data_IF_330324717513
#
_entry.id   IF_330324717513
#
_cell.length_a   1.000
_cell.length_b   1.000
_cell.length_c   1.000
_cell.angle_alpha   90.00
_cell.angle_beta   90.00
_cell.angle_gamma   90.00
#
_symmetry.space_group_name_H-M   'P 1'
#
loop_
_entity.id
_entity.type
_entity.pdbx_description
1 polymer ?
#
# COMPACT_ATOMS: atom_id res chain seq x y z
N UNK A 1 39.83 -50.81 51.79
CA UNK A 1 40.88 -50.59 52.77
C UNK A 1 41.41 -48.75 52.34
N UNK A 2 41.23 -48.24 53.27
CA UNK A 2 41.39 -46.61 53.22
C UNK A 2 43.13 -47.06 53.13
N UNK A 3 44.04 -46.25 52.19
CA UNK A 3 44.72 -46.00 52.52
C UNK A 3 45.74 -44.87 53.41
N UNK A 4 46.37 -45.12 54.42
CA UNK A 4 46.59 -44.65 55.44
C UNK A 4 47.67 -43.45 54.95
N UNK A 5 46.98 -42.14 54.52
CA UNK A 5 47.96 -40.81 54.70
C UNK A 5 49.37 -41.26 54.89
N UNK A 6 50.36 -40.56 54.54
CA UNK A 6 51.62 -40.71 55.39
C UNK A 6 51.20 -39.70 56.19
N UNK A 7 52.14 -40.37 57.41
CA UNK A 7 52.36 -39.10 58.53
C UNK A 7 53.75 -38.46 58.06
N UNK A 8 53.13 -37.13 57.30
CA UNK A 8 54.12 -36.40 56.39
C UNK A 8 54.36 -35.39 57.91
N UNK A 9 55.42 -35.89 58.52
CA UNK A 9 55.93 -34.73 59.55
C UNK A 9 56.32 -33.27 59.17
N UNK A 10 55.41 -32.64 59.75
CA UNK A 10 55.04 -31.06 59.19
C UNK A 10 56.55 -30.61 59.04
N UNK A 11 57.01 -30.03 58.23
CA UNK A 11 58.72 -29.88 58.57
C UNK A 11 58.77 -28.12 59.28
N UNK A 12 59.13 -28.08 60.50
CA UNK A 12 59.10 -27.26 61.15
C UNK A 12 59.74 -25.87 60.48
N UNK A 13 59.70 -24.42 60.87
CA UNK A 13 60.11 -23.54 60.95
C UNK A 13 62.09 -23.59 61.23
N UNK A 14 61.87 -24.63 62.46
CA UNK A 14 63.75 -24.88 62.90
C UNK A 14 64.22 -25.93 61.67
N UNK A 15 63.42 -26.34 61.62
CA UNK A 15 63.98 -27.24 60.11
C UNK A 15 63.99 -26.39 59.09
N UNK A 16 63.60 -25.50 58.50
CA UNK A 16 64.05 -25.31 57.36
C UNK A 16 64.99 -23.54 57.49
N UNK A 17 65.38 -22.88 58.87
CA UNK A 17 66.21 -22.61 59.34
C UNK A 17 67.80 -23.18 59.14
N UNK A 18 68.09 -24.59 59.88
CA UNK A 18 68.99 -25.30 60.23
C UNK A 18 69.41 -25.92 58.05
N UNK A 19 68.53 -26.33 57.68
CA UNK A 19 68.98 -26.30 56.18
C UNK A 19 69.33 -24.90 55.07
N UNK A 20 68.94 -23.81 55.65
CA UNK A 20 69.38 -22.89 54.62
C UNK A 20 71.17 -22.51 55.33
N UNK A 21 71.46 -22.97 56.90
CA UNK A 21 72.89 -22.14 57.24
C UNK A 21 73.41 -23.65 56.97
N UNK A 22 72.90 -24.61 57.17
CA UNK A 22 73.58 -26.00 56.31
C UNK A 22 74.03 -25.38 55.01
N UNK A 23 73.06 -24.70 53.99
CA UNK A 23 73.16 -24.42 52.34
C UNK A 23 74.49 -22.90 52.60
N UNK A 24 74.37 -22.61 53.80
CA UNK A 24 76.00 -21.89 53.81
C UNK A 24 75.06 -19.87 53.50
N UNK A 25 73.97 -20.15 53.70
CA UNK A 25 73.29 -18.69 53.73
C UNK A 25 73.35 -17.83 55.20
N UNK A 26 73.56 -16.53 54.85
CA UNK A 26 73.66 -16.03 56.33
C UNK A 26 72.82 -15.91 57.07
N UNK A 27 72.89 -15.75 58.51
CA UNK A 27 72.35 -16.48 59.91
C UNK A 27 70.62 -15.23 59.82
N UNK A 28 71.32 -14.04 59.48
CA UNK A 28 69.75 -13.35 59.62
C UNK A 28 68.72 -13.20 58.55
N UNK A 29 69.31 -13.19 57.37
CA UNK A 29 68.53 -13.87 55.93
C UNK A 29 68.21 -15.42 56.41
N UNK A 30 68.49 -15.85 56.96
CA UNK A 30 68.07 -17.52 56.86
C UNK A 30 66.65 -17.86 57.89
N UNK A 31 66.90 -16.63 59.24
CA UNK A 31 65.75 -16.69 59.97
C UNK A 31 64.86 -15.68 59.48
N UNK A 32 65.21 -14.66 58.36
CA UNK A 32 64.32 -14.09 57.49
C UNK A 32 63.38 -15.09 56.54
N UNK A 33 64.04 -15.98 55.58
CA UNK A 33 63.53 -16.54 54.75
C UNK A 33 62.93 -18.08 55.10
N UNK A 34 63.56 -18.72 56.37
CA UNK A 34 63.13 -19.44 57.36
C UNK A 34 61.66 -19.57 57.77
N UNK A 35 60.98 -18.17 58.44
CA UNK A 35 59.88 -17.75 58.38
C UNK A 35 58.86 -17.34 57.66
N UNK A 36 59.31 -16.85 56.78
CA UNK A 36 58.49 -16.71 55.36
C UNK A 36 58.32 -17.76 54.59
N UNK A 37 59.02 -18.75 54.70
CA UNK A 37 58.87 -19.92 53.84
C UNK A 37 57.73 -20.64 54.28
N UNK A 38 57.94 -21.06 56.11
CA UNK A 38 57.14 -21.80 56.77
C UNK A 38 55.53 -21.51 56.70
N UNK A 39 55.26 -19.48 56.61
CA UNK A 39 54.19 -19.16 56.81
C UNK A 39 53.71 -19.38 55.43
N UNK A 40 54.71 -19.11 54.47
CA UNK A 40 53.75 -19.32 52.87
C UNK A 40 53.57 -17.41 52.50
N UNK A 41 54.72 -16.48 53.23
CA UNK A 41 53.96 -15.35 53.50
C UNK A 41 54.41 -14.71 51.82
N UNK A 42 55.39 -15.59 51.18
CA UNK A 42 55.48 -14.75 49.29
C UNK A 42 54.72 -15.40 48.74
N UNK A 43 54.04 -16.55 48.41
CA UNK A 43 52.42 -16.96 48.17
C UNK A 43 51.57 -16.53 48.40
N UNK A 44 51.29 -15.80 50.10
CA UNK A 44 49.65 -14.91 50.14
C UNK A 44 50.01 -13.84 48.92
N UNK A 45 51.07 -13.05 49.53
CA UNK A 45 51.25 -11.82 48.58
C UNK A 45 51.16 -12.11 47.29
N UNK A 46 51.58 -12.87 46.35
CA UNK A 46 51.51 -13.23 44.38
C UNK A 46 50.20 -13.85 44.68
N UNK A 47 49.28 -13.97 45.79
CA UNK A 47 47.71 -14.30 44.92
C UNK A 47 46.94 -13.06 45.93
N UNK A 48 47.66 -11.94 46.51
CA UNK A 48 47.17 -10.81 46.75
C UNK A 48 46.86 -9.94 45.62
N UNK A 49 48.61 -10.01 45.06
CA UNK A 49 48.63 -9.16 43.30
C UNK A 49 48.20 -9.37 42.50
N UNK A 50 47.59 -10.96 42.47
CA UNK A 50 47.05 -11.79 41.59
C UNK A 50 45.60 -10.63 41.60
N UNK A 51 44.75 -11.20 43.23
CA UNK A 51 43.92 -10.88 43.16
C UNK A 51 42.91 -9.51 42.78
N UNK A 52 44.10 -8.74 43.33
CA UNK A 52 44.11 -6.93 42.97
C UNK A 52 44.02 -7.16 41.33
N UNK A 53 44.88 -7.75 40.27
CA UNK A 53 44.91 -7.54 38.89
C UNK A 53 43.75 -7.91 38.36
N UNK A 54 43.27 -9.15 38.91
CA UNK A 54 41.80 -9.40 37.99
C UNK A 54 40.88 -8.37 38.47
N UNK A 55 40.47 -7.87 40.06
CA UNK A 55 39.57 -6.75 40.15
C UNK A 55 39.49 -5.91 39.14
N UNK A 56 40.97 -5.14 39.15
CA UNK A 56 41.37 -4.23 37.99
C UNK A 56 41.04 -4.55 36.89
N UNK A 57 40.78 -5.89 36.28
CA UNK A 57 40.78 -6.38 34.60
C UNK A 57 39.13 -6.58 34.74
N UNK A 58 38.60 -7.06 35.56
CA UNK A 58 37.15 -7.41 36.20
C UNK A 58 36.38 -5.76 36.38
N UNK A 59 36.91 -4.67 36.83
CA UNK A 59 35.82 -3.57 36.89
C UNK A 59 36.43 -2.55 35.20
N UNK A 60 37.23 -2.72 34.82
CA UNK A 60 37.57 -2.40 33.42
C UNK A 60 36.61 -3.11 32.60
N UNK A 61 36.59 -4.36 32.17
CA UNK A 61 35.09 -5.14 31.29
C UNK A 61 34.14 -4.60 31.62
N UNK A 62 33.41 -4.74 33.18
CA UNK A 62 32.38 -4.39 32.98
C UNK A 62 31.96 -2.70 32.97
N UNK A 63 32.96 -1.84 33.00
CA UNK A 63 32.62 -0.42 32.22
C UNK A 63 32.93 0.01 31.39
N UNK A 64 33.24 -1.50 30.29
CA UNK A 64 33.15 -1.19 28.64
C UNK A 64 31.57 -2.19 28.29
N UNK A 65 31.04 -3.10 29.12
CA UNK A 65 30.10 -3.40 29.22
C UNK A 65 28.84 -2.85 29.40
N UNK A 66 29.07 -2.02 30.50
CA UNK A 66 27.87 -0.93 30.98
C UNK A 66 27.93 0.60 29.93
N UNK A 67 29.16 0.69 29.10
CA UNK A 67 29.28 1.58 28.30
C UNK A 67 28.61 1.23 26.84
N UNK A 68 28.86 0.30 26.43
CA UNK A 68 28.15 -0.61 25.14
C UNK A 68 26.59 -0.71 25.34
N UNK A 69 26.25 -1.08 26.74
CA UNK A 69 25.23 -0.73 26.88
C UNK A 69 24.56 0.50 26.78
N UNK A 70 24.80 1.02 27.47
CA UNK A 70 24.15 1.99 27.12
C UNK A 70 24.36 3.26 25.89
N UNK A 71 25.13 3.09 25.07
CA UNK A 71 25.42 3.62 23.15
C UNK A 71 24.09 3.00 22.89
N UNK A 72 23.85 1.09 23.05
CA UNK A 72 22.96 0.59 22.37
C UNK A 72 21.56 0.63 22.62
N UNK A 73 21.47 1.22 23.75
CA UNK A 73 20.01 1.76 24.37
C UNK A 73 19.43 3.00 23.84
N UNK A 74 20.77 4.04 23.17
CA UNK A 74 20.48 5.04 22.75
C UNK A 74 20.12 4.95 21.47
N UNK A 75 20.84 4.27 20.62
CA UNK A 75 20.66 3.77 19.05
C UNK A 75 19.44 2.96 19.02
N UNK A 76 19.00 2.02 19.98
CA UNK A 76 17.53 1.78 19.85
C UNK A 76 16.53 2.48 20.20
N UNK A 77 16.62 3.54 20.95
CA UNK A 77 15.75 4.88 21.33
C UNK A 77 15.80 5.81 20.65
N UNK A 78 16.84 6.38 19.54
CA UNK A 78 16.89 6.84 18.35
C UNK A 78 16.33 6.14 16.95
N UNK A 79 16.29 4.60 16.70
CA UNK A 79 15.37 4.10 16.22
C UNK A 79 14.14 4.18 16.06
N UNK A 80 13.68 3.98 17.34
CA UNK A 80 12.19 4.03 17.71
C UNK A 80 11.95 5.41 17.09
N UNK A 81 12.24 6.58 17.84
CA UNK A 81 11.95 7.94 17.30
C UNK A 81 11.84 8.05 15.71
N UNK A 82 12.74 7.38 14.95
CA UNK A 82 12.81 7.34 13.77
C UNK A 82 11.39 6.54 13.17
N UNK A 83 11.30 5.42 13.66
CA UNK A 83 10.27 3.95 13.37
C UNK A 83 8.85 5.22 13.18
N UNK A 84 8.84 6.21 14.54
CA UNK A 84 7.62 6.57 15.30
C UNK A 84 7.38 7.45 14.07
N UNK A 85 8.64 8.54 13.70
CA UNK A 85 8.21 9.48 12.69
C UNK A 85 8.03 8.96 11.30
N UNK A 86 8.47 7.90 10.65
CA UNK A 86 8.41 7.64 9.59
C UNK A 86 6.67 6.99 9.69
N UNK A 87 6.30 6.13 10.80
CA UNK A 87 5.06 5.35 10.50
C UNK A 87 3.99 6.79 10.80
N UNK A 88 3.93 7.87 11.44
CA UNK A 88 3.23 9.48 11.25
C UNK A 88 3.01 9.82 9.73
N UNK A 89 4.75 10.20 8.89
CA UNK A 89 4.05 10.71 7.89
C UNK A 89 3.67 9.59 6.99
N UNK A 90 3.77 8.22 6.77
CA UNK A 90 3.06 7.08 5.65
C UNK A 90 1.38 7.13 6.22
N UNK A 91 1.15 7.15 7.40
CA UNK A 91 -0.11 7.20 7.56
C UNK A 91 -0.87 8.59 7.30
N UNK A 92 -0.32 9.82 7.07
CA UNK A 92 -0.72 11.22 6.74
C UNK A 92 -0.73 11.20 5.41
N UNK A 93 0.56 10.21 4.66
CA UNK A 93 0.48 10.15 3.40
C UNK A 93 -0.77 8.97 2.47
N UNK A 94 -0.88 8.11 3.62
CA UNK A 94 -2.40 7.21 3.14
C UNK A 94 -3.24 8.40 2.82
N UNK A 95 -3.85 9.40 4.48
CA UNK A 95 -4.74 10.06 4.31
C UNK A 95 -5.44 10.85 3.37
N UNK A 96 -4.19 11.57 2.80
CA UNK A 96 -4.17 12.66 1.55
C UNK A 96 -4.18 11.88 0.55
N UNK A 97 -4.10 10.90 0.28
CA UNK A 97 -4.16 10.03 -1.08
C UNK A 97 -5.88 9.73 -1.40
N UNK A 98 -6.16 8.70 -0.25
CA UNK A 98 -7.68 8.78 0.44
C UNK A 98 -8.00 9.78 0.14
N UNK A 99 -8.16 10.89 0.49
CA UNK A 99 -8.77 12.70 0.72
C UNK A 99 -9.14 12.55 -1.40
N UNK A 100 -7.95 12.34 -1.85
CA UNK A 100 -7.66 12.50 -3.25
C UNK A 100 -8.47 11.84 -4.58
N UNK A 101 -8.67 10.65 -3.39
CA UNK A 101 -9.30 9.47 -5.00
C UNK A 101 -10.79 9.82 -4.32
N UNK A 102 -11.56 10.18 -3.11
CA UNK A 102 -12.53 10.30 -3.24
C UNK A 102 -12.92 11.71 -3.69
N UNK A 103 -12.68 12.82 -4.23
CA UNK A 103 -12.37 13.94 -4.61
C UNK A 103 -12.62 13.17 -6.23
N UNK A 104 -11.65 12.78 -6.89
CA UNK A 104 -11.61 12.04 -8.27
C UNK A 104 -12.55 11.17 -8.24
N UNK A 105 -13.34 10.43 -7.55
CA UNK A 105 -14.49 8.98 -7.61
C UNK A 105 -15.42 10.47 -7.79
N UNK A 106 -15.90 11.33 -6.84
CA UNK A 106 -16.90 12.32 -6.92
C UNK A 106 -16.87 13.60 -8.29
N UNK A 107 -16.07 13.14 -8.52
CA UNK A 107 -15.75 14.20 -10.03
C UNK A 107 -16.45 13.57 -11.11
N UNK A 108 -15.51 12.34 -11.23
CA UNK A 108 -15.68 11.30 -12.07
C UNK A 108 -17.42 11.04 -12.41
N UNK A 109 -17.89 10.57 -11.21
CA UNK A 109 -19.61 10.09 -10.86
C UNK A 109 -20.59 11.40 -11.50
N UNK A 110 -20.03 12.73 -11.39
CA UNK A 110 -20.61 14.07 -11.13
C UNK A 110 -20.68 14.46 -13.00
N UNK A 111 -19.63 13.97 -14.18
CA UNK A 111 -19.25 13.96 -15.06
C UNK A 111 -19.71 13.19 -15.84
N UNK A 112 -20.16 11.41 -15.49
CA UNK A 112 -20.82 10.58 -15.82
C UNK A 112 -22.45 11.36 -15.79
N UNK A 113 -22.65 11.75 -15.02
CA UNK A 113 -24.31 12.15 -14.98
C UNK A 113 -24.68 13.54 -15.83
N UNK A 114 -23.65 14.09 -15.55
CA UNK A 114 -24.10 15.54 -17.08
C UNK A 114 -23.48 15.15 -18.50
N UNK A 115 -23.07 14.00 -18.58
CA UNK A 115 -23.04 13.44 -19.75
C UNK A 115 -23.80 12.36 -20.47
N UNK A 116 -24.99 11.50 -19.29
CA UNK A 116 -25.81 11.18 -19.54
C UNK A 116 -27.39 11.72 -19.63
N UNK A 117 -26.99 12.89 -18.55
CA UNK A 117 -28.73 14.71 -19.32
C UNK A 117 -28.16 14.92 -20.57
N UNK A 118 -27.14 14.88 -20.76
CA UNK A 118 -26.58 15.57 -22.26
C UNK A 118 -26.98 15.15 -23.00
N UNK A 119 -26.73 13.70 -23.14
CA UNK A 119 -27.42 12.51 -24.26
C UNK A 119 -28.60 12.30 -24.04
N UNK A 120 -29.52 12.13 -23.26
CA UNK A 120 -31.18 12.61 -23.04
C UNK A 120 -31.79 13.18 -23.44
N UNK A 121 -31.01 14.68 -23.41
CA UNK A 121 -31.24 15.94 -23.96
C UNK A 121 -31.58 15.99 -25.70
N UNK A 122 -30.26 15.62 -25.86
CA UNK A 122 -29.76 15.65 -27.10
C UNK A 122 -30.91 14.22 -28.31
N UNK A 123 -31.32 13.20 -27.09
CA UNK A 123 -32.42 12.29 -27.70
C UNK A 123 -33.73 12.79 -27.93
N UNK A 124 -34.40 13.62 -26.90
CA UNK A 124 -35.67 14.31 -26.84
C UNK A 124 -35.68 14.98 -28.20
N UNK A 125 -34.63 15.91 -28.11
CA UNK A 125 -34.48 16.91 -28.94
C UNK A 125 -34.32 16.60 -30.38
N UNK A 126 -33.74 15.30 -30.58
CA UNK A 126 -34.15 14.72 -32.03
C UNK A 126 -35.27 13.90 -32.72
N UNK A 127 -35.69 13.08 -31.52
CA UNK A 127 -37.29 12.83 -31.40
C UNK A 127 -38.35 14.08 -31.61
N UNK A 128 -38.32 15.13 -30.92
CA UNK A 128 -38.85 16.51 -31.91
C UNK A 128 -39.03 16.74 -32.72
N UNK A 129 -37.68 16.96 -33.27
CA UNK A 129 -37.48 17.18 -34.61
C UNK A 129 -38.55 16.11 -35.75
N UNK A 130 -37.97 14.98 -35.73
CA UNK A 130 -38.23 13.75 -36.38
C UNK A 130 -40.01 13.74 -36.22
N UNK A 131 -40.59 14.06 -34.80
CA UNK A 131 -42.14 14.20 -34.92
C UNK A 131 -42.29 15.33 -35.79
N UNK A 132 -42.17 16.75 -35.49
CA UNK A 132 -42.36 18.00 -36.29
C UNK A 132 -42.21 17.55 -37.82
N UNK A 133 -40.98 16.54 -38.44
CA UNK A 133 -41.10 16.47 -39.86
C UNK A 133 -42.21 15.32 -40.40
N UNK A 134 -42.30 14.56 -39.34
CA UNK A 134 -43.61 13.46 -39.67
C UNK A 134 -45.00 14.01 -39.81
N UNK A 135 -45.30 14.74 -39.02
CA UNK A 135 -46.61 15.75 -38.95
C UNK A 135 -46.41 16.49 -40.41
N UNK A 136 -45.53 17.41 -40.19
CA UNK A 136 -45.83 18.38 -41.50
C UNK A 136 -45.79 17.89 -42.97
N UNK A 137 -44.93 16.24 -42.93
CA UNK A 137 -45.11 15.51 -44.44
C UNK A 137 -46.82 15.13 -44.26
N UNK A 138 -47.74 14.67 -43.46
CA UNK A 138 -48.66 13.76 -42.95
C UNK A 138 -49.84 14.74 -43.64
N UNK A 139 -49.71 16.47 -43.53
CA UNK A 139 -50.10 17.40 -42.94
C UNK A 139 -50.01 17.43 -44.63
N UNK A 140 -48.99 17.67 -45.46
CA UNK A 140 -49.04 17.68 -47.26
C UNK A 140 -49.29 16.83 -47.70
N UNK A 141 -49.55 15.35 -47.28
CA UNK A 141 -49.56 14.54 -48.03
C UNK A 141 -51.11 14.42 -47.94
N UNK A 142 -51.77 15.06 -46.28
CA UNK A 142 -53.32 15.35 -46.39
C UNK A 142 -54.13 16.07 -47.37
N UNK A 143 -52.77 17.13 -47.67
CA UNK A 143 -53.89 18.29 -48.51
C UNK A 143 -53.46 17.69 -49.65
N UNK A 144 -52.74 16.75 -50.57
CA UNK A 144 -52.33 16.74 -51.95
C UNK A 144 -54.06 15.15 -52.38
N UNK A 145 -54.20 14.37 -51.04
CA UNK A 145 -55.35 13.80 -51.03
C UNK A 145 -56.49 14.60 -51.29
N UNK A 146 -56.37 15.53 -50.72
CA UNK A 146 -58.28 16.46 -51.02
C UNK A 146 -58.14 17.03 -52.10
N UNK A 147 -57.26 17.61 -52.20
CA UNK A 147 -56.86 18.08 -54.03
C UNK A 147 -57.26 16.83 -54.48
N UNK A 148 -56.80 16.03 -54.68
CA UNK A 148 -56.88 14.68 -55.81
C UNK A 148 -58.30 14.07 -55.70
N UNK A 149 -58.62 14.09 -54.53
CA UNK A 149 -60.47 13.54 -54.15
C UNK A 149 -61.20 14.62 -54.80
N UNK A 150 -60.86 16.05 -54.88
CA UNK A 150 -61.69 17.19 -55.25
C UNK A 150 -61.34 16.73 -57.14
N UNK A 151 -60.56 16.95 -57.51
CA UNK A 151 -60.34 16.55 -59.22
C UNK A 151 -61.26 15.07 -59.72
N UNK A 152 -61.23 14.06 -59.02
CA UNK A 152 -61.87 12.87 -59.45
C UNK A 152 -63.38 13.00 -59.32
N UNK A 153 -63.60 14.03 -58.32
CA UNK A 153 -65.17 14.01 -57.92
C UNK A 153 -65.35 14.97 -59.69
N UNK A 154 -64.63 16.28 -59.77
CA UNK A 154 -65.16 17.14 -61.15
C UNK A 154 -65.26 16.27 -62.16
N UNK A 155 -63.80 14.94 -62.76
CA UNK A 155 -63.82 14.38 -63.21
C UNK A 155 -65.06 13.38 -63.55
N UNK A 156 -65.44 12.48 -62.90
CA UNK A 156 -66.82 12.03 -62.72
C UNK A 156 -67.94 12.41 -62.56
N UNK A 157 -68.31 13.52 -62.43
CA UNK A 157 -69.77 14.30 -62.33
C UNK A 157 -70.08 15.48 -63.76
N UNK A 158 -68.53 16.00 -64.06
CA UNK A 158 -69.02 16.51 -65.34
C UNK A 158 -68.10 16.07 -66.42
N UNK A 159 -67.04 15.87 -66.22
CA UNK A 159 -66.15 15.38 -67.37
C UNK A 159 -67.07 14.33 -67.99
N UNK A 160 -66.59 13.01 -67.52
CA UNK A 160 -67.62 11.93 -67.71
C UNK A 160 -68.54 12.05 -68.46
N UNK A 161 -69.65 12.61 -68.15
CA UNK A 161 -71.28 12.65 -68.68
C UNK A 161 -71.18 13.30 -69.91
N UNK A 162 -70.13 14.39 -70.10
CA UNK A 162 -69.87 15.18 -71.87
C UNK A 162 -69.17 14.49 -72.19
N UNK A 163 -68.36 13.79 -72.24
CA UNK A 163 -67.66 12.58 -73.21
C UNK A 163 -68.60 11.46 -73.20
N UNK A 164 -69.69 10.87 -72.61
CA UNK A 164 -69.97 9.85 -73.33
C UNK A 164 -71.33 10.69 -73.85
N UNK A 165 -71.58 11.95 -73.59
CA UNK A 165 -72.88 12.30 -74.47
C UNK A 165 -72.59 12.87 -76.09
N UNK A 166 -71.17 13.08 -75.79
CA UNK A 166 -70.67 13.47 -77.38
C UNK A 166 -70.24 12.10 -78.12
N UNK A 167 -69.81 10.92 -77.71
CA UNK A 167 -69.99 9.71 -78.02
C UNK A 167 -70.91 8.98 -78.63
N UNK A 168 -72.21 9.27 -77.59
CA UNK A 168 -73.38 8.60 -78.42
C UNK A 168 -74.03 9.46 -79.31
N UNK A 169 -73.94 10.67 -79.15
CA UNK A 169 -74.04 11.19 -80.83
C UNK A 169 -73.56 10.83 -81.62
N UNK A 170 -72.72 10.60 -82.06
CA UNK A 170 -71.84 10.16 -83.02
C UNK A 170 -71.63 9.16 -83.65
N UNK A 171 -71.76 7.99 -82.29
CA UNK A 171 -72.39 6.85 -82.97
C UNK A 171 -73.45 6.53 -83.46
N UNK A 172 -74.60 7.32 -82.84
CA UNK A 172 -76.40 7.19 -83.23
C UNK A 172 -75.89 7.91 -84.67
N UNK A 173 -75.48 8.71 -85.07
CA UNK A 173 -74.92 9.36 -86.78
C UNK A 173 -74.28 8.38 -87.25
N UNK A 174 -73.44 7.38 -87.08
CA UNK A 174 -72.82 6.73 -87.74
C UNK A 174 -73.30 5.69 -87.80
N UNK A 175 -74.37 5.13 -87.12
CA UNK A 175 -74.72 3.85 -86.92
C UNK A 175 -76.38 4.33 -88.26
N UNK A 176 -76.90 5.50 -88.06
CA UNK A 176 -78.06 5.91 -88.57
C UNK A 176 -77.10 5.76 -90.14
N UNK A 177 -76.54 6.30 -90.33
CA UNK A 177 -75.75 6.37 -91.81
C UNK A 177 -75.85 5.12 -92.24
N UNK A 178 -75.43 4.01 -91.41
CA UNK A 178 -75.03 2.70 -91.92
C UNK A 178 -76.52 1.82 -92.42
N UNK A 179 -77.58 2.21 -91.48
CA UNK A 179 -79.01 1.20 -91.60
C UNK A 179 -79.79 1.88 -92.93
N UNK A 180 -79.14 2.95 -93.93
CA UNK A 180 -80.38 3.93 -94.55
C UNK A 180 -79.27 3.84 -96.03
#
# INVERSE_FOLDING_TARGET
MKPALPNIASITEEQIYNEFIRLGMEQLIAQDLSKRYYHNELTYRDLENLEKQFGIKFDNLIYKIDTVEKNLQKDIFNLDTKIDTVEKTLQKDIFNLDTKIDTVEKNLRKDMEINNQLLLEKMESNNQLLLEKMESNNNVLSEKLKVSNRIITIVTIVVVPIAISIITTVAVSLITRFFK
#
